data_IF_219798867770
#
_entry.id   IF_219798867770
#
_cell.length_a   1.000
_cell.length_b   1.000
_cell.length_c   1.000
_cell.angle_alpha   90.00
_cell.angle_beta   90.00
_cell.angle_gamma   90.00
#
_symmetry.space_group_name_H-M   'P 1'
#
loop_
_entity.id
_entity.type
_entity.pdbx_description
1 polymer ?
#
# COMPACT_ATOMS: atom_id res chain seq x y z
N UNK A 1 9.07 1.20 32.02
CA UNK A 1 7.56 1.21 31.24
C UNK A 1 7.95 2.02 30.03
N UNK A 2 7.75 1.27 28.72
CA UNK A 2 7.73 1.71 27.23
C UNK A 2 6.81 3.02 26.86
N UNK A 3 7.06 3.82 26.56
CA UNK A 3 6.08 5.02 26.45
C UNK A 3 6.29 5.74 24.91
N UNK A 4 7.37 5.27 24.46
CA UNK A 4 7.34 5.81 23.10
C UNK A 4 6.94 5.16 21.91
N UNK A 5 6.72 5.52 20.56
CA UNK A 5 6.63 4.34 19.03
C UNK A 5 7.81 3.77 19.05
N UNK A 6 7.11 2.28 18.62
CA UNK A 6 8.58 1.64 17.43
C UNK A 6 8.67 1.96 16.22
N UNK A 7 9.78 1.45 15.79
CA UNK A 7 9.97 1.11 14.55
C UNK A 7 9.87 -0.22 13.48
N UNK A 8 8.92 -0.37 14.15
CA UNK A 8 8.41 -1.99 13.57
C UNK A 8 7.89 -1.75 12.65
N UNK A 9 7.76 -2.83 11.52
CA UNK A 9 7.12 -2.69 10.19
C UNK A 9 5.48 -3.05 10.95
N UNK A 10 4.55 -2.59 9.54
CA UNK A 10 2.98 -2.25 10.32
C UNK A 10 2.74 -3.90 9.16
N UNK A 11 1.56 -4.45 10.16
CA UNK A 11 0.13 -5.35 8.61
C UNK A 11 0.11 -4.77 7.99
N UNK A 12 -0.11 -5.33 6.72
CA UNK A 12 -1.01 -4.59 5.83
C UNK A 12 -2.08 -6.23 5.17
N UNK A 13 -3.06 -5.60 5.22
CA UNK A 13 -4.12 -6.80 4.64
C UNK A 13 -5.16 -6.26 3.74
N UNK A 14 -4.96 -6.18 2.39
CA UNK A 14 -6.18 -6.53 1.87
C UNK A 14 -7.75 -7.36 1.85
N UNK A 15 -8.99 -6.25 2.19
CA UNK A 15 -10.13 -7.33 1.71
C UNK A 15 -11.05 -6.31 0.92
N UNK A 16 -11.39 -7.37 -0.07
CA UNK A 16 -12.02 -7.27 -1.28
C UNK A 16 -12.16 -8.51 -2.17
N UNK A 17 -13.12 -8.23 -3.01
CA UNK A 17 -13.42 -9.27 -4.08
C UNK A 17 -12.38 -9.35 -5.13
N UNK A 18 -11.47 -8.24 -5.82
CA UNK A 18 -10.19 -8.34 -6.32
C UNK A 18 -9.34 -9.31 -6.51
N UNK A 19 -9.03 -10.52 -7.00
CA UNK A 19 -7.38 -11.25 -6.98
C UNK A 19 -6.45 -10.03 -7.25
N UNK A 20 -5.79 -10.29 -6.22
CA UNK A 20 -4.77 -9.25 -6.40
C UNK A 20 -3.03 -10.09 -5.46
N UNK A 21 -1.97 -9.66 -5.93
CA UNK A 21 -0.38 -10.22 -5.76
C UNK A 21 -0.13 -8.94 -4.95
N UNK A 22 0.45 -9.52 -3.23
CA UNK A 22 1.37 -8.19 -2.81
C UNK A 22 2.54 -8.46 -3.01
N UNK A 23 2.83 -7.14 -3.31
CA UNK A 23 4.48 -6.83 -3.16
C UNK A 23 5.35 -6.58 -2.05
N UNK A 24 6.34 -7.08 -1.84
CA UNK A 24 6.90 -6.83 -0.69
C UNK A 24 7.79 -5.43 -0.59
N UNK A 25 8.34 -5.53 0.95
CA UNK A 25 8.78 -4.18 0.67
C UNK A 25 8.47 -2.91 0.55
N UNK A 26 7.26 -2.76 1.17
CA UNK A 26 6.62 -1.31 0.57
C UNK A 26 6.84 -0.30 2.23
N UNK A 27 6.07 0.69 1.90
CA UNK A 27 6.48 2.11 2.72
C UNK A 27 4.97 2.68 2.90
N UNK A 28 5.24 3.60 3.68
CA UNK A 28 3.01 4.35 4.08
C UNK A 28 3.11 5.14 2.70
N UNK A 29 4.18 5.33 2.06
CA UNK A 29 3.84 6.80 0.89
C UNK A 29 2.90 5.55 -0.15
N UNK A 30 3.20 4.08 -0.22
CA UNK A 30 2.43 3.44 -1.21
C UNK A 30 1.33 3.12 -1.28
N UNK A 31 0.85 3.54 -0.03
CA UNK A 31 -1.01 3.27 0.02
C UNK A 31 -1.84 4.32 -0.46
N UNK A 32 -1.68 5.21 -0.99
CA UNK A 32 -2.70 6.65 -1.66
C UNK A 32 -2.41 5.64 -3.29
N UNK A 33 -1.12 5.84 -4.06
CA UNK A 33 -1.17 4.86 -5.12
C UNK A 33 -2.13 3.57 -5.37
N UNK A 34 -1.81 2.63 -3.87
CA UNK A 34 -2.40 1.60 -3.88
C UNK A 34 -3.69 1.41 -3.71
N UNK A 35 -4.49 2.25 -3.24
CA UNK A 35 -6.04 2.55 -3.06
C UNK A 35 -6.54 3.24 -4.92
N UNK A 36 -5.58 4.22 -5.00
CA UNK A 36 -6.21 4.70 -7.43
C UNK A 36 -5.54 3.53 -7.71
N UNK A 37 -5.04 2.30 -7.87
CA UNK A 37 -4.46 1.23 -8.79
C UNK A 37 -6.02 0.20 -8.32
N UNK A 38 -6.38 0.06 -7.20
CA UNK A 38 -7.58 -0.62 -7.38
C UNK A 38 -8.45 -0.18 -7.55
N UNK A 39 -8.48 1.13 -7.47
CA UNK A 39 -10.11 1.94 -8.03
C UNK A 39 -10.04 1.93 -9.57
N UNK A 40 -9.08 1.57 -10.20
CA UNK A 40 -8.49 1.93 -11.68
C UNK A 40 -8.72 3.51 -12.37
N UNK A 41 -7.84 4.44 -11.40
CA UNK A 41 -7.49 5.55 -11.44
C UNK A 41 -6.33 5.66 -11.94
N UNK A 42 -5.89 6.88 -12.45
CA UNK A 42 -4.68 7.14 -12.62
C UNK A 42 -3.85 7.68 -12.07
N UNK A 43 -3.04 7.55 -11.51
CA UNK A 43 -2.16 7.87 -10.53
C UNK A 43 -1.30 8.72 -10.75
N UNK A 44 -1.34 10.33 -10.08
CA UNK A 44 -0.68 11.45 -10.26
C UNK A 44 1.35 11.51 -10.37
N UNK A 45 1.48 12.23 -11.62
CA UNK A 45 2.86 12.11 -11.45
C UNK A 45 4.00 12.33 -10.03
N UNK A 46 3.06 13.74 -9.28
CA UNK A 46 3.85 13.52 -8.02
C UNK A 46 3.45 12.76 -6.95
N UNK A 47 2.77 11.44 -7.14
CA UNK A 47 2.45 10.50 -5.95
C UNK A 47 4.22 9.57 -6.63
N UNK A 48 5.15 9.56 -6.09
CA UNK A 48 6.50 9.01 -6.25
C UNK A 48 6.31 7.54 -5.57
N UNK A 49 5.22 7.15 -4.81
CA UNK A 49 5.43 5.80 -4.25
C UNK A 49 4.32 4.56 -4.85
N UNK A 50 5.02 3.37 -4.84
CA UNK A 50 4.59 2.67 -5.61
C UNK A 50 3.27 1.53 -5.67
N UNK A 51 2.47 1.03 -6.32
CA UNK A 51 1.38 0.09 -5.88
C UNK A 51 1.87 -1.32 -5.10
N UNK A 52 1.43 -1.58 -3.71
CA UNK A 52 1.49 -2.70 -2.97
C UNK A 52 0.75 -3.76 -3.25
N UNK A 53 -0.07 -3.74 -4.60
CA UNK A 53 -0.90 -5.09 -4.90
C UNK A 53 -0.94 -4.88 -6.20
N UNK A 54 -0.61 -5.45 -7.20
CA UNK A 54 -0.92 -6.20 -8.40
C UNK A 54 -1.73 -6.72 -8.92
N UNK A 55 -3.31 -5.91 -9.24
CA UNK A 55 -4.53 -6.58 -9.80
C UNK A 55 -4.07 -7.72 -11.04
N UNK A 56 -4.45 -9.09 -10.68
CA UNK A 56 -4.24 -10.17 -12.04
C UNK A 56 -5.93 -10.31 -12.68
#
# INVERSE_FOLDING_TARGET
>A
AHTAHTNLPVPLIYVGNKAVKAVNGGKLSDIAPTMLSLMGMEIPQEMTGKPLFIVE
#
